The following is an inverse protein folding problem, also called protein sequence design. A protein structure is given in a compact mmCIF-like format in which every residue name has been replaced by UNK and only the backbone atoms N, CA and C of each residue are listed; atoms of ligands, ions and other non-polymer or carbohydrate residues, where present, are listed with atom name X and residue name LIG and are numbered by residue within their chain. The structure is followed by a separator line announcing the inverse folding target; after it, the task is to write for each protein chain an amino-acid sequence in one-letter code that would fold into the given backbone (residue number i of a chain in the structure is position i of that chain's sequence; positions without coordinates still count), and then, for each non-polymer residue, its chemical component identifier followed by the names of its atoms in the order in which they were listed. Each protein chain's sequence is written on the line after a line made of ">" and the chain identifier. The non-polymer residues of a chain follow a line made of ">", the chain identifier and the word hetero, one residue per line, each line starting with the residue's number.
data_IF_559425324851
#
_entry.id   IF_559425324851
#
_cell.length_a   1.000
_cell.length_b   1.000
_cell.length_c   1.000
_cell.angle_alpha   90.00
_cell.angle_beta   90.00
_cell.angle_gamma   90.00
#
_symmetry.space_group_name_H-M   'P 1'
#
loop_
_entity.id
_entity.type
_entity.pdbx_description
1 polymer ?
#
# COMPACT_ATOMS: atom_id res chain seq x y z
N UNK A 1 5.88 2.51 -2.51
CA UNK A 1 5.00 3.31 -2.43
C UNK A 1 3.62 3.50 -3.50
N UNK A 2 2.85 3.29 -3.04
CA UNK A 2 1.75 3.38 -4.20
C UNK A 2 1.97 5.05 -5.43
N UNK A 3 1.91 4.84 -6.52
CA UNK A 3 1.95 6.03 -7.48
C UNK A 3 1.60 7.13 -6.98
N UNK A 4 0.73 7.42 -6.38
CA UNK A 4 0.51 8.80 -5.54
C UNK A 4 1.20 8.81 -4.59
N UNK A 5 2.04 8.21 -3.94
CA UNK A 5 2.37 7.80 -2.83
C UNK A 5 1.84 8.15 -1.61
N UNK A 6 0.60 8.07 -1.68
CA UNK A 6 -0.76 8.38 -0.49
C UNK A 6 -0.67 7.13 0.82
N UNK A 7 -0.03 5.85 0.03
CA UNK A 7 0.07 4.62 0.45
C UNK A 7 0.86 4.05 0.68
N UNK A 8 1.52 2.59 1.99
CA UNK A 8 2.31 1.90 1.50
C UNK A 8 1.74 0.90 0.83
N UNK A 9 2.21 0.13 -0.19
CA UNK A 9 1.20 -0.80 -0.85
C UNK A 9 2.36 -2.27 -1.23
N UNK A 10 1.28 -3.35 -0.89
CA UNK A 10 2.25 -4.33 -1.05
C UNK A 10 2.04 -4.67 -2.50
N UNK A 11 2.81 -5.69 -3.35
CA UNK A 11 2.63 -6.62 -4.03
C UNK A 11 1.82 -8.01 -3.88
N UNK A 12 0.47 -7.72 -4.32
CA UNK A 12 -0.53 -8.84 -4.09
C UNK A 12 -0.17 -9.83 -5.36
N UNK A 13 0.51 -11.36 -5.22
CA UNK A 13 0.45 -12.38 -5.60
C UNK A 13 -0.97 -13.70 -5.70
N UNK A 14 -1.32 -13.52 -6.09
CA UNK A 14 -2.52 -14.97 -6.14
C UNK A 14 -1.33 -16.45 -7.25
N UNK A 15 -1.45 -17.49 -6.44
CA UNK A 15 -1.51 -18.37 -7.24
C UNK A 15 -2.52 -18.83 -7.77
N UNK A 16 -2.96 -19.63 -8.99
CA UNK A 16 -4.00 -19.83 -9.72
C UNK A 16 -3.60 -21.28 -10.33
N UNK A 17 -4.47 -22.15 -9.45
CA UNK A 17 -4.37 -23.83 -9.59
C UNK A 17 -4.64 -24.32 -11.04
N UNK A 18 -5.36 -23.29 -11.86
CA UNK A 18 -5.41 -23.64 -13.30
C UNK A 18 -6.01 -22.61 -13.93
N UNK A 19 -5.56 -23.21 -14.96
CA UNK A 19 -5.05 -21.82 -16.44
C UNK A 19 -6.83 -21.37 -16.73
N UNK A 20 -7.90 -21.68 -16.27
CA UNK A 20 -9.41 -21.17 -16.46
C UNK A 20 -9.39 -19.87 -16.49
N UNK A 21 -9.57 -19.35 -17.58
CA UNK A 21 -9.97 -17.71 -17.80
C UNK A 21 -8.61 -17.13 -17.84
N UNK A 22 -8.42 -16.20 -18.95
CA UNK A 22 -7.30 -15.57 -19.25
C UNK A 22 -5.92 -15.31 -18.76
N UNK A 23 -5.86 -15.75 -17.98
CA UNK A 23 -4.27 -15.98 -17.32
C UNK A 23 -3.52 -16.36 -18.24
N UNK A 24 -3.70 -17.56 -18.89
CA UNK A 24 -2.56 -18.27 -19.65
C UNK A 24 -2.02 -17.55 -20.66
N UNK A 25 -2.58 -16.40 -21.34
CA UNK A 25 -2.17 -15.53 -22.28
C UNK A 25 -1.29 -14.33 -21.67
N UNK A 26 -1.44 -14.24 -20.28
CA UNK A 26 -0.74 -13.00 -19.42
C UNK A 26 0.64 -13.93 -18.43
N UNK A 27 1.40 -14.58 -18.95
CA UNK A 27 2.40 -15.09 -17.75
C UNK A 27 3.41 -14.06 -17.98
N UNK A 28 3.53 -13.51 -16.93
CA UNK A 28 4.81 -12.15 -16.58
C UNK A 28 5.64 -12.72 -16.19
N UNK A 29 5.77 -14.31 -15.65
CA UNK A 29 6.79 -14.71 -14.64
C UNK A 29 6.98 -15.96 -15.99
N UNK A 30 8.53 -16.46 -15.27
CA UNK A 30 8.77 -17.61 -16.06
C UNK A 30 8.58 -18.73 -14.77
N UNK A 31 8.23 -19.77 -15.65
CA UNK A 31 7.14 -20.95 -14.58
C UNK A 31 6.20 -21.83 -15.22
N UNK A 32 6.07 -22.71 -14.47
CA UNK A 32 4.14 -23.35 -14.90
C UNK A 32 3.69 -23.00 -13.84
N UNK A 33 4.05 -21.84 -13.49
CA UNK A 33 2.57 -21.12 -12.61
C UNK A 33 1.88 -20.21 -12.32
N UNK A 34 0.49 -19.79 -13.05
CA UNK A 34 -0.04 -18.56 -13.15
C UNK A 34 0.19 -18.10 -12.20
N UNK A 35 0.77 -16.67 -12.52
CA UNK A 35 0.83 -15.85 -10.86
C UNK A 35 0.44 -14.52 -11.31
N UNK A 36 -0.57 -13.87 -11.04
CA UNK A 36 -1.40 -12.78 -10.75
C UNK A 36 -2.02 -11.98 -9.99
N UNK A 37 -1.93 -10.65 -9.62
CA UNK A 37 -3.01 -10.00 -8.53
C UNK A 37 -4.49 -10.58 -9.12
N UNK A 38 -5.02 -9.85 -9.73
CA UNK A 38 -6.21 -9.81 -10.46
C UNK A 38 -6.48 -9.54 -12.08
N UNK A 39 -7.71 -9.72 -12.46
CA UNK A 39 -7.50 -9.93 -13.77
C UNK A 39 -7.98 -8.67 -14.31
N UNK A 40 -8.66 -7.70 -13.63
CA UNK A 40 -9.05 -6.11 -13.85
C UNK A 40 -7.70 -5.45 -14.82
N UNK A 41 -6.69 -5.83 -14.26
CA UNK A 41 -5.08 -5.45 -14.90
C UNK A 41 -4.51 -6.43 -15.82
N UNK A 42 -5.07 -7.05 -16.34
CA UNK A 42 -4.41 -8.36 -17.18
C UNK A 42 -3.32 -9.25 -16.60
N UNK A 43 -3.70 -9.33 -15.09
CA UNK A 43 -2.54 -9.69 -13.83
C UNK A 43 -1.51 -9.33 -13.77
N UNK A 44 -1.56 -8.07 -14.73
CA UNK A 44 0.04 -7.27 -14.63
C UNK A 44 0.82 -7.28 -13.61
N UNK A 45 1.59 -7.93 -12.85
CA UNK A 45 2.14 -7.49 -11.48
C UNK A 45 2.20 -5.95 -11.03
N UNK A 46 1.49 -5.71 -10.08
CA UNK A 46 1.64 -4.28 -8.98
C UNK A 46 1.20 -4.29 -8.13
N UNK A 47 1.32 -3.13 -7.52
CA UNK A 47 1.34 -2.97 -5.75
C UNK A 47 0.45 -2.37 -5.47
N UNK A 48 -1.15 -2.91 -5.44
CA UNK A 48 -2.08 -2.42 -5.17
C UNK A 48 -2.75 -2.41 -4.24
N UNK A 49 -2.24 -3.09 -3.10
CA UNK A 49 -3.13 -3.37 -1.85
C UNK A 49 -2.65 -2.67 -0.53
N UNK A 50 -3.24 -1.52 -0.33
CA UNK A 50 -2.82 -0.54 0.59
C UNK A 50 -2.80 -1.72 2.04
N UNK A 51 -1.70 -1.61 2.73
CA UNK A 51 -0.87 -1.71 3.55
C UNK A 51 -1.23 -0.86 4.91
N UNK A 52 -0.94 0.18 4.36
CA UNK A 52 -1.15 1.56 5.28
C UNK A 52 -1.39 2.48 4.73
N UNK A 53 -2.24 3.41 5.06
CA UNK A 53 -2.55 4.55 4.56
C UNK A 53 -1.71 5.53 5.21
N UNK A 54 -0.49 6.46 4.18
CA UNK A 54 0.09 7.33 5.04
C UNK A 54 -1.17 9.10 5.27
N UNK A 55 -1.89 9.22 4.19
CA UNK A 55 -2.86 10.14 4.71
C UNK A 55 -3.91 10.14 6.36
N UNK A 56 -3.87 9.20 6.43
CA UNK A 56 -4.94 8.82 7.73
C UNK A 56 -4.20 10.11 8.97
N UNK A 57 -5.04 10.79 9.29
CA UNK A 57 -4.91 11.50 11.02
C UNK A 57 -5.36 10.18 12.07
N UNK A 58 -4.17 9.92 12.62
CA UNK A 58 -4.35 9.37 13.83
C UNK A 58 -2.82 8.78 14.02
N UNK A 59 -3.26 8.16 15.38
CA UNK A 59 -1.95 7.26 16.34
C UNK A 59 -1.93 6.00 15.41
N UNK A 60 -0.08 6.44 14.85
CA UNK A 60 0.68 4.88 14.31
C UNK A 60 0.21 3.92 15.26
N UNK A 61 -0.02 3.63 16.35
CA UNK A 61 -0.09 2.50 17.25
C UNK A 61 -1.81 2.07 16.74
N UNK A 62 -2.84 2.48 16.21
CA UNK A 62 -3.80 1.52 15.57
C UNK A 62 -3.99 1.49 14.45
N UNK A 63 -2.97 1.23 13.69
CA UNK A 63 -2.80 0.89 12.33
C UNK A 63 -1.78 -0.33 11.98
N UNK A 64 -1.43 -0.74 13.09
CA UNK A 64 -0.62 -2.13 12.93
C UNK A 64 -1.27 -3.23 12.54
N UNK A 65 -1.52 -3.37 11.17
CA UNK A 65 -1.61 -4.40 10.85
C UNK A 65 -0.57 -5.35 10.42
N UNK A 66 0.88 -5.07 10.66
CA UNK A 66 2.14 -6.24 11.00
C UNK A 66 2.55 -5.74 12.66
N UNK A 67 2.99 -6.66 12.85
CA UNK A 67 3.22 -7.53 14.10
C UNK A 67 4.87 -6.95 13.98
N UNK A 68 5.48 -6.28 13.40
CA UNK A 68 6.83 -5.44 13.28
C UNK A 68 6.53 -4.32 12.82
N UNK A 69 5.66 -3.83 13.75
CA UNK A 69 5.40 -2.09 13.92
C UNK A 69 6.21 -1.71 15.06
N UNK A 70 7.51 -1.01 14.82
CA UNK A 70 8.41 -0.73 16.59
C UNK A 70 7.07 0.68 17.17
N UNK A 71 7.07 0.59 18.10
CA UNK A 71 5.94 0.80 19.31
C UNK A 71 6.78 2.22 19.56
N UNK A 72 8.13 2.90 19.26
CA UNK A 72 8.78 3.84 19.62
C UNK A 72 8.83 4.77 18.31
N UNK A 73 8.32 4.49 17.04
CA UNK A 73 7.81 5.43 15.78
C UNK A 73 9.90 5.45 15.87
N UNK A 74 10.70 4.31 15.75
CA UNK A 74 12.24 4.52 15.66
C UNK A 74 12.49 5.29 14.51
N UNK A 75 11.51 5.27 13.24
CA UNK A 75 11.57 5.48 12.09
C UNK A 75 11.36 7.26 12.02
N UNK A 76 10.86 7.78 12.50
CA UNK A 76 9.91 9.07 13.24
C UNK A 76 8.75 9.15 11.47
N UNK A 77 7.99 8.40 11.47
CA UNK A 77 7.21 8.34 10.43
C UNK A 77 6.29 9.35 11.13
N UNK A 78 5.53 10.55 9.87
CA UNK A 78 4.50 10.95 10.38
C UNK A 78 3.10 10.75 9.61
N UNK A 79 2.24 10.58 10.13
CA UNK A 79 0.60 10.05 9.64
C UNK A 79 0.02 11.61 9.69
N UNK A 80 -0.88 11.77 8.13
CA UNK A 80 -1.93 13.04 7.92
C UNK A 80 -1.72 13.22 7.20
N UNK A 81 -2.93 14.13 6.19
CA UNK A 81 -3.38 14.45 4.97
C UNK A 81 -2.21 14.76 3.76
N UNK A 82 -1.24 15.23 4.32
CA UNK A 82 -0.26 15.69 3.51
C UNK A 82 0.73 14.84 3.51
N UNK A 83 0.66 13.60 4.40
CA UNK A 83 1.52 13.02 4.26
C UNK A 83 1.72 11.84 2.91
N UNK A 84 2.83 11.59 2.69
CA UNK A 84 3.66 10.96 1.77
C UNK A 84 5.00 10.01 1.95
N UNK A 85 4.41 8.72 1.25
CA UNK A 85 5.15 7.17 1.59
C UNK A 85 6.52 7.53 0.43
N UNK A 86 7.55 7.22 0.92
CA UNK A 86 8.94 7.14 0.95
C UNK A 86 10.09 6.11 1.26
N UNK A 87 10.75 5.83 0.34
CA UNK A 87 11.72 4.65 0.50
C UNK A 87 12.73 5.44 1.60
N UNK A 88 13.26 4.56 2.74
CA UNK A 88 14.16 5.26 3.46
C UNK A 88 14.63 4.43 4.48
N UNK A 89 15.38 4.78 4.92
CA UNK A 89 16.52 3.66 5.84
C UNK A 89 17.02 5.08 7.23
N UNK A 90 15.92 5.76 7.25
CA UNK A 90 16.15 7.09 8.48
C UNK A 90 15.30 6.54 9.97
N UNK A 91 16.28 6.69 10.65
CA UNK A 91 15.74 6.04 12.15
C UNK A 91 16.67 6.81 13.39
N UNK A 92 16.30 6.28 14.21
CA UNK A 92 16.54 6.88 15.69
C UNK A 92 18.34 6.22 15.82
N UNK A 93 19.32 6.86 16.24
CA UNK A 93 20.76 6.53 16.38
C UNK A 93 20.64 4.96 17.84
N UNK A 94 19.48 5.28 18.63
CA UNK A 94 19.74 4.19 19.56
C UNK A 94 19.18 2.91 19.08
N UNK A 95 18.56 2.62 17.90
CA UNK A 95 18.34 1.71 17.46
C UNK A 95 19.48 1.09 16.84
N UNK A 96 20.38 -0.25 17.49
CA UNK A 96 21.27 -1.23 16.74
C UNK A 96 21.08 -2.14 16.32
N UNK A 97 20.01 -2.39 15.80
CA UNK A 97 19.35 -3.85 15.28
C UNK A 97 20.14 -3.71 13.71
N UNK A 98 20.52 -4.68 13.22
CA UNK A 98 21.00 -4.47 11.55
C UNK A 98 20.02 -4.53 10.86
N UNK A 99 18.71 -5.39 11.02
CA UNK A 99 17.44 -5.21 10.31
C UNK A 99 17.03 -3.76 9.73
N UNK A 100 17.77 -2.71 10.81
CA UNK A 100 17.33 -1.49 10.36
C UNK A 100 18.16 -0.69 9.19
N UNK A 101 19.26 -1.36 8.80
CA UNK A 101 19.57 -0.70 7.21
C UNK A 101 19.03 -1.34 6.44
N UNK A 102 18.12 -1.85 6.15
CA UNK A 102 17.23 -2.06 5.08
C UNK A 102 16.19 -1.27 4.30
N UNK A 103 16.35 -0.58 3.26
CA UNK A 103 15.59 0.27 2.74
C UNK A 103 13.93 0.05 2.76
N UNK A 104 13.13 0.72 3.79
CA UNK A 104 11.68 0.59 4.13
C UNK A 104 11.32 1.30 3.10
N UNK A 105 9.33 1.38 2.76
CA UNK A 105 8.60 2.11 2.55
C UNK A 105 8.08 2.88 4.21
N UNK A 106 8.16 4.21 4.27
CA UNK A 106 8.04 4.61 5.23
C UNK A 106 6.86 6.49 4.63
N UNK A 107 6.29 6.69 6.05
CA UNK A 107 5.74 7.76 6.05
C UNK A 107 5.57 8.82 6.09
N UNK A 108 5.89 9.98 5.56
CA UNK A 108 6.51 11.10 6.35
C UNK A 108 5.54 12.28 5.81
N UNK A 109 5.13 13.59 6.59
CA UNK A 109 4.60 14.55 6.22
C UNK A 109 5.55 15.71 5.33
N UNK A 110 4.61 16.08 4.25
CA UNK A 110 5.67 16.91 3.61
C UNK A 110 4.76 18.21 3.16
N UNK A 111 5.64 19.33 3.39
CA UNK A 111 5.33 20.78 3.57
C UNK A 111 5.50 21.11 1.79
N UNK A 112 4.99 21.42 0.51
CA UNK A 112 5.16 21.47 -0.43
C UNK A 112 4.90 23.09 -0.88
N UNK A 113 5.94 23.89 -1.67
CA UNK A 113 6.38 24.84 -1.93
C UNK A 113 5.09 25.13 -2.79
N UNK A 114 5.09 26.71 -2.84
CA UNK A 114 3.51 27.29 -3.79
C UNK A 114 3.72 27.13 -5.62
N UNK A 115 4.98 26.47 -5.90
CA UNK A 115 4.81 26.44 -7.16
C UNK A 115 4.91 25.16 -7.54
N UNK A 116 5.10 24.22 -6.17
CA UNK A 116 4.67 22.46 -6.55
C UNK A 116 6.37 22.03 -6.98
N UNK A 117 7.59 23.08 -7.21
CA UNK A 117 8.87 23.24 -7.89
C UNK A 117 10.04 22.18 -6.62
N UNK A 118 9.27 22.07 -5.45
CA UNK A 118 10.00 21.54 -3.94
C UNK A 118 9.09 21.02 -3.18
N UNK A 119 9.42 20.16 -2.29
CA UNK A 119 8.94 20.13 -1.02
C UNK A 119 9.89 19.99 0.41
N UNK A 120 9.07 20.21 1.64
CA UNK A 120 10.03 19.59 2.78
C UNK A 120 9.55 18.70 3.45
N UNK A 121 10.57 17.55 3.72
CA UNK A 121 10.18 16.46 4.03
C UNK A 121 10.18 16.86 6.38
N UNK A 122 9.15 16.44 6.65
CA UNK A 122 8.88 16.65 7.94
C UNK A 122 9.03 15.42 8.70
N UNK A 123 9.56 15.54 9.71
CA UNK A 123 10.00 13.69 10.22
C UNK A 123 9.40 14.20 11.98
N UNK A 124 9.00 13.07 12.76
CA UNK A 124 8.82 13.51 14.02
C UNK A 124 10.10 13.48 14.81
N UNK A 125 9.58 14.25 15.93
CA UNK A 125 10.52 14.46 16.62
C UNK A 125 11.17 13.30 17.79
N UNK A 126 12.22 13.64 18.36
CA UNK A 126 12.76 12.69 19.45
C UNK A 126 11.72 13.01 20.15
N UNK A 127 11.75 12.03 21.22
CA UNK A 127 10.70 11.78 22.77
C UNK A 127 11.96 13.35 23.38
N UNK A 128 12.88 14.01 22.83
CA UNK A 128 13.03 15.57 23.66
C UNK A 128 12.50 16.22 23.08
N UNK A 129 11.85 16.22 21.92
CA UNK A 129 11.55 17.26 21.03
C UNK A 129 9.75 17.23 20.69
N UNK A 130 8.70 17.77 20.99
CA UNK A 130 7.52 17.62 20.68
C UNK A 130 7.09 17.93 19.05
N UNK A 131 6.26 17.15 18.39
CA UNK A 131 5.92 17.87 17.47
C UNK A 131 6.77 17.18 15.85
N UNK A 132 6.42 17.71 14.82
CA UNK A 132 7.32 17.58 13.81
C UNK A 132 8.85 18.64 13.63
N UNK A 133 9.83 17.86 12.73
CA UNK A 133 10.89 18.31 12.93
C UNK A 133 11.43 18.59 11.34
N UNK A 134 11.86 19.63 10.63
CA UNK A 134 12.38 19.64 9.20
C UNK A 134 13.50 18.15 9.15
N UNK A 135 13.03 17.42 8.29
CA UNK A 135 14.91 16.73 7.99
C UNK A 135 15.42 17.87 6.57
N UNK A 136 14.72 18.54 5.77
CA UNK A 136 15.33 18.92 4.66
C UNK A 136 13.98 19.22 3.27
N UNK A 137 14.74 20.07 2.33
CA UNK A 137 13.81 19.76 1.46
C UNK A 137 14.60 19.62 -0.02
N UNK A 138 13.63 18.91 -0.44
CA UNK A 138 13.90 17.72 -1.93
C UNK A 138 13.75 19.02 -3.11
N UNK A 139 14.37 18.95 -3.67
CA UNK A 139 14.43 19.28 -5.65
C UNK A 139 14.16 18.60 -6.50
N UNK A 140 15.16 17.36 -5.91
CA UNK A 140 15.36 16.41 -7.14
C UNK A 140 14.63 15.07 -6.54
N UNK A 141 14.41 14.21 -8.17
CA UNK A 141 13.91 12.71 -7.87
C UNK A 141 15.70 11.92 -7.15
N UNK A 142 15.37 11.24 -6.53
CA UNK A 142 16.67 10.68 -5.89
C UNK A 142 17.09 11.53 -5.15
N UNK A 143 16.94 12.12 -4.79
CA UNK A 143 18.15 12.97 -3.76
C UNK A 143 18.16 12.54 -2.60
N UNK A 144 18.86 12.87 -1.79
CA UNK A 144 19.07 12.21 -0.38
C UNK A 144 19.36 12.87 0.67
N UNK A 145 18.03 12.48 1.84
CA UNK A 145 18.33 13.48 2.86
C UNK A 145 18.58 13.08 3.80
N UNK A 146 20.31 13.34 4.90
CA UNK A 146 20.02 12.77 6.41
C UNK A 146 20.11 14.56 7.05
N UNK A 147 20.28 14.09 8.10
CA UNK A 147 20.13 15.11 9.18
C UNK A 147 20.86 14.39 10.45
N UNK A 148 22.06 15.41 10.89
CA UNK A 148 22.68 15.24 12.40
C UNK A 148 22.08 14.85 13.64
N UNK A 149 21.83 13.84 14.23
CA UNK A 149 20.70 12.55 15.16
C UNK A 149 20.13 11.83 14.63
N UNK A 150 20.31 11.47 13.51
CA UNK A 150 19.71 10.70 12.81
C UNK A 150 20.53 9.68 12.01
N UNK A 151 20.08 7.91 12.08
CA UNK A 151 20.74 7.27 11.06
C UNK A 151 20.36 6.99 9.77
N UNK A 152 20.85 6.73 8.61
CA UNK A 152 20.29 6.31 7.45
C UNK A 152 19.82 7.87 6.85
N UNK A 153 18.72 7.57 5.76
CA UNK A 153 18.26 8.73 4.89
C UNK A 153 17.03 8.27 4.49
N UNK A 154 16.24 9.49 3.87
CA UNK A 154 15.07 9.51 3.18
C UNK A 154 15.35 10.00 1.33
N UNK A 155 15.15 8.96 0.72
CA UNK A 155 15.20 9.08 -0.93
C UNK A 155 13.84 10.06 -1.26
N UNK A 156 14.17 11.50 -1.85
CA UNK A 156 13.36 12.11 -2.16
C UNK A 156 12.68 11.71 -3.65
N UNK A 157 11.46 11.91 -4.05
CA UNK A 157 10.44 11.96 -5.26
C UNK A 157 10.70 12.61 -6.00
N UNK A 158 10.55 12.83 -7.40
CA UNK A 158 10.19 14.02 -8.16
C UNK A 158 9.05 14.74 -7.48
N UNK A 159 9.31 16.21 -7.58
CA UNK A 159 8.40 16.82 -6.46
C UNK A 159 6.77 17.09 -7.51
N UNK A 160 6.82 16.74 -8.57
CA UNK A 160 5.39 16.48 -9.20
C UNK A 160 4.86 15.68 -9.27
N UNK A 161 5.36 14.41 -8.43
CA UNK A 161 4.76 13.59 -7.84
C UNK A 161 4.32 13.53 -6.52
N UNK A 162 4.78 13.77 -5.70
CA UNK A 162 4.16 14.84 -4.32
C UNK A 162 3.40 15.49 -4.06
N UNK A 163 3.92 16.57 -4.77
CA UNK A 163 3.02 17.97 -5.07
C UNK A 163 1.67 18.30 -5.73
N UNK A 164 2.34 17.49 -6.82
CA UNK A 164 1.35 17.37 -8.28
C UNK A 164 -0.25 17.21 -7.69
N UNK A 165 -0.37 16.02 -7.02
CA UNK A 165 -1.79 15.44 -6.79
C UNK A 165 -2.36 16.30 -5.69
N UNK A 166 -3.89 16.83 -6.31
CA UNK A 166 -4.84 17.50 -4.86
C UNK A 166 -5.51 16.67 -4.15
N UNK A 167 -5.75 16.77 -2.80
CA UNK A 167 -6.52 15.84 -2.00
C UNK A 167 -7.86 15.36 -2.38
N UNK A 168 -8.41 16.48 -3.55
CA UNK A 168 -9.81 16.28 -4.05
C UNK A 168 -10.00 14.74 -4.95
N UNK A 169 -8.62 14.00 -5.41
CA UNK A 169 -8.77 12.78 -6.20
C UNK A 169 -8.34 11.97 -5.35
N UNK A 170 -8.17 11.82 -4.07
CA UNK A 170 -7.53 10.87 -2.90
C UNK A 170 -9.28 10.29 -2.35
N UNK A 171 -10.23 11.01 -2.39
CA UNK A 171 -11.11 10.56 -2.09
C UNK A 171 -11.92 9.30 -2.81
N UNK A 172 -11.36 9.16 -3.65
CA UNK A 172 -11.75 8.29 -4.68
C UNK A 172 -11.17 6.74 -4.56
N UNK A 173 -10.70 6.53 -3.81
CA UNK A 173 -9.90 4.68 -3.86
C UNK A 173 -11.65 4.10 -3.59
N UNK A 174 -11.98 3.40 -4.67
CA UNK A 174 -13.08 2.58 -4.34
C UNK A 174 -12.95 1.73 -3.43
N UNK A 175 -14.03 1.70 -2.28
CA UNK A 175 -14.54 0.77 -1.45
C UNK A 175 -14.48 -0.65 -2.48
N UNK A 176 -13.51 -1.60 -1.51
CA UNK A 176 -13.29 -2.63 -1.90
C UNK A 176 -14.54 -3.49 -2.42
N UNK A 177 -14.99 -3.38 -3.15
CA UNK A 177 -15.99 -4.43 -3.54
C UNK A 177 -16.24 -5.53 -2.73
N UNK A 178 -17.14 -5.46 -2.17
CA UNK A 178 -17.03 -7.21 -1.37
C UNK A 178 -17.29 -8.25 -2.70
N UNK A 179 -16.65 -9.14 -2.78
CA UNK A 179 -16.68 -10.43 -3.60
C UNK A 179 -18.48 -10.95 -3.64
N UNK A 180 -18.95 -10.10 -4.70
CA UNK A 180 -20.19 -10.76 -4.91
C UNK A 180 -20.13 -12.34 -4.09
N UNK A 181 -20.74 -13.12 -3.38
CA UNK A 181 -21.08 -14.29 -3.09
C UNK A 181 -20.74 -15.04 -4.26
N UNK A 182 -20.45 -16.32 -4.36
CA UNK A 182 -20.63 -17.20 -5.38
C UNK A 182 -22.15 -16.91 -5.49
N UNK A 183 -22.78 -17.24 -6.60
CA UNK A 183 -24.28 -17.44 -6.86
C UNK A 183 -24.75 -19.07 -6.78
N UNK A 184 -24.77 -19.11 -5.72
CA UNK A 184 -25.26 -20.08 -5.42
C UNK A 184 -26.56 -20.51 -6.27
N UNK A 185 -26.41 -21.54 -7.21
CA UNK A 185 -27.06 -21.92 -8.10
C UNK A 185 -27.54 -23.21 -7.67
N UNK A 186 -29.20 -23.21 -7.18
CA UNK A 186 -30.15 -23.81 -6.70
C UNK A 186 -30.55 -24.87 -7.52
N UNK A 187 -29.58 -26.20 -8.04
CA UNK A 187 -30.05 -27.05 -8.30
C UNK A 187 -31.39 -27.44 -7.93
N UNK A 188 -32.78 -27.03 -8.57
CA UNK A 188 -34.09 -27.40 -8.54
C UNK A 188 -34.35 -28.87 -9.02
N UNK A 189 -33.77 -30.00 -7.87
CA UNK A 189 -34.21 -31.58 -8.60
C UNK A 189 -35.79 -32.01 -8.58
N UNK A 190 -36.30 -31.43 -9.80
CA UNK A 190 -38.01 -31.81 -9.97
C UNK A 190 -38.12 -33.44 -10.20
N UNK A 191 -38.50 -33.74 -8.99
CA UNK A 191 -38.76 -35.24 -8.58
C UNK A 191 -40.23 -35.41 -9.83
N UNK A 192 -39.71 -35.87 -10.78
CA UNK A 192 -41.02 -36.33 -11.85
C UNK A 192 -41.42 -37.88 -11.34
N UNK A 193 -42.69 -37.60 -10.83
CA UNK A 193 -43.81 -38.78 -10.11
C UNK A 193 -44.65 -39.28 -11.24
N UNK A 194 -43.97 -40.40 -11.84
CA UNK A 194 -44.61 -40.79 -13.14
C UNK A 194 -45.83 -41.65 -12.45
N UNK A 195 -46.95 -41.14 -12.91
CA UNK A 195 -48.40 -41.60 -12.87
C UNK A 195 -48.36 -43.36 -13.02
N UNK A 196 -48.68 -43.61 -12.05
CA UNK A 196 -49.19 -45.27 -12.35
C UNK A 196 -50.43 -45.65 -12.88
N UNK A 197 -50.64 -45.74 -13.84
CA UNK A 197 -52.15 -46.17 -14.51
C UNK A 197 -52.62 -47.51 -13.97
N UNK A 198 -53.92 -47.44 -13.01
CA UNK A 198 -54.03 -49.02 -12.41
C UNK A 198 -54.94 -49.05 -13.50
N UNK A 199 -55.04 -50.43 -13.66
CA UNK A 199 -56.46 -51.15 -14.84
C UNK A 199 -57.18 -52.03 -13.91
N UNK A 200 -58.36 -51.78 -14.08
CA UNK A 200 -58.91 -53.00 -13.48
C UNK A 200 -59.96 -53.67 -14.16
N UNK A 201 -59.65 -54.70 -13.79
CA UNK A 201 -60.66 -56.13 -14.71
C UNK A 201 -61.74 -56.08 -13.82
#
# INVERSE_FOLDING_TARGET
>A
CSLDHTAIVACMMNIYDDASEGIKNWNYFSGNTYLGPISVVDYCPMAVQPIRLCTLSGDLTSYAFDTYYDTNNSFHEVLGLNSRCFDSTLRDNVSNSLEDDVTRQLCYDVDCNSDNSAYTIKIEGSASSEGTVDLGTCYDDGQILSSPGYLGAVTCVKPSIVCGWSPKYLAYMPTPVSPTPPSTTVTVTTTSTTPTTTTTV
#
